data_IF_251997127048
#
_entry.id   IF_251997127048
#
_cell.length_a   1.000
_cell.length_b   1.000
_cell.length_c   1.000
_cell.angle_alpha   90.00
_cell.angle_beta   90.00
_cell.angle_gamma   90.00
#
_symmetry.space_group_name_H-M   'P 1'
#
loop_
_entity.id
_entity.type
_entity.pdbx_description
1 polymer ?
#
# COMPACT_ATOMS: atom_id res chain seq x y z
N UNK A 1 29.58 9.40 43.25
CA UNK A 1 29.70 10.63 43.30
C UNK A 1 30.07 11.22 41.84
N UNK A 2 28.97 11.11 40.86
CA UNK A 2 29.31 11.35 39.23
C UNK A 2 28.43 12.34 39.18
N UNK A 3 28.72 13.79 39.04
CA UNK A 3 27.51 14.75 39.14
C UNK A 3 27.52 15.05 37.30
N UNK A 4 26.19 15.37 36.94
CA UNK A 4 25.10 15.66 35.28
C UNK A 4 26.07 16.70 34.53
N UNK A 5 26.34 16.19 33.15
CA UNK A 5 26.55 17.23 32.25
C UNK A 5 25.92 16.98 31.61
N UNK A 6 24.67 17.71 31.35
CA UNK A 6 23.36 17.42 30.21
C UNK A 6 24.02 18.50 29.23
N UNK A 7 24.91 18.09 28.07
CA UNK A 7 25.60 19.17 27.26
C UNK A 7 24.62 19.36 26.19
N UNK A 8 24.10 20.96 26.14
CA UNK A 8 23.14 21.73 25.46
C UNK A 8 23.83 21.62 23.67
N UNK A 9 22.99 20.85 23.19
CA UNK A 9 22.88 20.94 21.74
C UNK A 9 21.79 21.51 21.35
N UNK A 10 21.74 23.16 21.88
CA UNK A 10 20.90 24.23 21.69
C UNK A 10 20.51 23.93 20.16
N UNK A 11 19.17 23.90 19.60
CA UNK A 11 19.10 24.66 18.24
C UNK A 11 18.70 23.79 17.53
N UNK A 12 18.74 22.47 17.38
CA UNK A 12 17.75 21.48 16.14
C UNK A 12 16.10 21.46 16.35
N UNK A 13 15.67 22.52 16.48
CA UNK A 13 14.25 23.07 15.61
C UNK A 13 14.09 21.87 14.96
N UNK A 14 13.55 20.55 14.88
CA UNK A 14 12.86 19.81 13.74
C UNK A 14 11.75 20.30 13.26
N UNK A 15 12.38 21.17 12.13
CA UNK A 15 11.89 21.55 11.06
C UNK A 15 10.65 20.28 10.38
N UNK A 16 9.85 19.97 10.79
CA UNK A 16 9.03 19.82 10.23
C UNK A 16 8.26 20.13 8.71
N UNK A 17 8.73 19.69 7.79
CA UNK A 17 8.26 19.80 6.51
C UNK A 17 7.01 19.49 6.35
N UNK A 18 6.09 20.31 5.74
CA UNK A 18 5.21 20.07 5.42
C UNK A 18 5.19 19.11 3.95
N UNK A 19 4.39 17.88 4.27
CA UNK A 19 4.28 16.82 3.32
C UNK A 19 3.04 16.96 2.49
N UNK A 20 2.95 17.50 1.44
CA UNK A 20 1.59 17.51 0.79
C UNK A 20 0.21 16.20 1.23
N UNK A 21 -0.77 16.28 1.21
CA UNK A 21 -1.60 15.42 1.25
C UNK A 21 -1.54 14.55 0.20
N UNK A 22 -1.40 13.10 0.01
CA UNK A 22 -1.64 12.32 -1.54
C UNK A 22 -2.68 12.47 -1.92
N UNK A 23 -2.82 12.64 -3.33
CA UNK A 23 -4.36 12.32 -4.17
C UNK A 23 -4.80 10.73 -3.68
N UNK A 24 -5.94 11.12 -3.22
CA UNK A 24 -7.31 9.48 -3.10
C UNK A 24 -7.41 9.31 -4.42
N UNK A 25 -7.35 8.54 -5.34
CA UNK A 25 -7.75 7.75 -6.32
C UNK A 25 -9.23 7.24 -5.66
N UNK A 26 -9.82 7.76 -6.75
CA UNK A 26 -11.36 7.47 -7.09
C UNK A 26 -11.54 6.19 -7.65
N UNK A 27 -11.34 5.16 -7.42
CA UNK A 27 -11.32 3.88 -8.84
C UNK A 27 -12.45 2.91 -7.38
N UNK A 28 -12.96 1.93 -7.93
CA UNK A 28 -13.53 1.14 -7.75
C UNK A 28 -13.12 -0.32 -7.87
N UNK A 29 -12.94 -1.54 -7.13
CA UNK A 29 -12.49 -2.50 -6.86
C UNK A 29 -12.53 -2.90 -8.40
N UNK A 30 -13.45 -3.40 -8.82
CA UNK A 30 -13.56 -3.19 -10.19
C UNK A 30 -13.00 -3.10 -10.88
N UNK A 31 -13.02 -1.79 -11.20
CA UNK A 31 -12.46 -0.88 -11.92
C UNK A 31 -10.80 -1.36 -11.53
N UNK A 32 -10.15 -1.37 -10.78
CA UNK A 32 -8.56 -2.06 -10.11
C UNK A 32 -8.53 -3.46 -10.82
N UNK A 33 -9.30 -4.24 -11.07
CA UNK A 33 -9.33 -5.15 -11.35
C UNK A 33 -9.36 -5.53 -12.84
N UNK A 34 -10.10 -4.37 -13.32
CA UNK A 34 -10.29 -4.68 -14.85
C UNK A 34 -8.93 -3.78 -15.23
N UNK A 35 -8.73 -2.95 -14.92
CA UNK A 35 -7.19 -2.72 -15.34
C UNK A 35 -6.21 -3.43 -14.57
N UNK A 36 -5.63 -3.81 -13.68
CA UNK A 36 -5.05 -4.80 -13.53
C UNK A 36 -4.88 -5.82 -14.61
N UNK A 37 -5.64 -6.27 -14.52
CA UNK A 37 -5.99 -7.49 -15.85
C UNK A 37 -5.73 -7.29 -17.40
N UNK A 38 -6.07 -6.04 -17.56
CA UNK A 38 -6.19 -5.33 -19.01
C UNK A 38 -4.57 -5.15 -19.44
N UNK A 39 -3.68 -4.86 -17.97
CA UNK A 39 -2.32 -4.68 -18.51
C UNK A 39 -1.37 -5.70 -17.89
N UNK A 40 -1.86 -6.58 -17.19
CA UNK A 40 -0.89 -7.96 -17.07
C UNK A 40 -0.26 -8.20 -17.91
N UNK A 41 1.03 -7.97 -17.75
CA UNK A 41 2.23 -8.74 -19.09
C UNK A 41 2.09 -10.37 -18.30
N UNK A 42 2.09 -10.71 -17.10
CA UNK A 42 2.23 -11.68 -16.58
C UNK A 42 1.19 -12.71 -17.32
N UNK A 43 0.03 -12.53 -17.61
CA UNK A 43 -1.22 -12.52 -18.10
C UNK A 43 -1.15 -12.84 -19.08
N UNK A 44 -0.16 -11.80 -20.41
CA UNK A 44 -0.19 -12.02 -21.73
C UNK A 44 0.42 -12.70 -22.18
N UNK A 45 1.89 -13.29 -20.76
CA UNK A 45 2.72 -14.37 -21.37
C UNK A 45 2.59 -15.80 -21.09
N UNK A 46 1.16 -15.63 -19.85
CA UNK A 46 0.52 -17.32 -20.00
C UNK A 46 -0.54 -17.27 -21.37
N UNK A 47 -1.22 -16.04 -21.49
CA UNK A 47 -1.43 -16.57 -22.73
C UNK A 47 -0.56 -17.14 -24.35
N UNK A 48 0.61 -16.29 -24.34
CA UNK A 48 1.77 -16.74 -25.33
C UNK A 48 2.00 -18.37 -25.24
N UNK A 49 1.98 -18.42 -24.12
CA UNK A 49 2.41 -20.13 -23.35
C UNK A 49 1.38 -21.03 -24.29
N UNK A 50 0.13 -20.59 -24.32
CA UNK A 50 -0.67 -21.88 -24.57
C UNK A 50 -0.81 -21.84 -25.68
N UNK A 51 -0.60 -20.44 -26.70
CA UNK A 51 -0.47 -20.23 -28.53
C UNK A 51 0.74 -21.24 -28.40
N UNK A 52 1.75 -20.93 -28.43
CA UNK A 52 2.78 -21.91 -28.27
C UNK A 52 2.91 -23.50 -28.08
N UNK A 53 1.51 -23.66 -27.36
CA UNK A 53 1.91 -25.48 -26.75
C UNK A 53 0.78 -25.46 -27.87
N UNK A 54 -0.34 -24.68 -28.46
CA UNK A 54 -0.89 -25.27 -29.68
C UNK A 54 -0.75 -25.71 -31.18
N UNK A 55 0.52 -24.50 -31.46
CA UNK A 55 1.56 -24.07 -32.45
C UNK A 55 2.11 -25.65 -32.37
N UNK A 56 3.03 -25.88 -31.39
CA UNK A 56 3.74 -27.39 -31.29
C UNK A 56 2.72 -28.86 -31.69
N UNK A 57 1.21 -29.10 -30.87
CA UNK A 57 0.16 -29.59 -31.37
C UNK A 57 0.08 -29.60 -33.01
N UNK A 58 0.10 -28.88 -33.00
CA UNK A 58 0.01 -28.84 -34.84
C UNK A 58 0.88 -28.84 -35.61
N UNK A 59 1.95 -28.93 -35.42
CA UNK A 59 3.31 -29.28 -35.80
C UNK A 59 3.47 -30.98 -36.43
N UNK A 60 3.22 -31.05 -34.96
CA UNK A 60 2.94 -32.70 -34.96
C UNK A 60 2.52 -33.68 -35.30
N UNK A 61 0.84 -32.76 -35.67
CA UNK A 61 -0.19 -33.35 -36.25
C UNK A 61 -0.02 -33.44 -37.62
N UNK A 62 0.96 -32.34 -38.30
CA UNK A 62 1.15 -32.19 -39.75
C UNK A 62 2.09 -33.19 -39.76
N UNK A 63 3.00 -33.77 -39.19
CA UNK A 63 4.24 -34.46 -39.25
C UNK A 63 3.84 -35.90 -39.27
N UNK A 64 2.73 -36.40 -39.08
CA UNK A 64 2.01 -37.67 -38.34
C UNK A 64 3.09 -38.45 -37.07
N UNK A 65 3.46 -37.41 -36.27
CA UNK A 65 4.23 -37.62 -34.86
C UNK A 65 3.22 -38.78 -34.76
N UNK A 66 4.06 -39.83 -33.51
CA UNK A 66 3.32 -41.01 -32.98
C UNK A 66 2.03 -40.67 -32.06
N UNK A 67 0.85 -41.06 -31.86
CA UNK A 67 -0.14 -40.74 -30.95
C UNK A 67 0.56 -40.78 -29.03
N UNK A 68 1.02 -41.32 -28.78
CA UNK A 68 2.09 -41.41 -27.51
C UNK A 68 2.16 -39.53 -27.88
N UNK A 69 3.30 -39.14 -28.81
CA UNK A 69 3.64 -38.04 -28.78
C UNK A 69 2.38 -36.66 -28.58
N UNK A 70 1.29 -36.71 -29.54
CA UNK A 70 0.11 -36.08 -29.69
C UNK A 70 -0.30 -35.91 -28.35
N UNK A 71 -0.08 -37.17 -27.70
CA UNK A 71 -1.41 -37.11 -26.27
C UNK A 71 -0.28 -36.36 -25.20
N UNK A 72 1.15 -36.45 -25.74
CA UNK A 72 1.61 -35.33 -24.25
C UNK A 72 1.82 -34.30 -25.13
N UNK A 73 1.78 -33.72 -26.04
CA UNK A 73 1.54 -32.23 -26.65
C UNK A 73 -0.50 -31.53 -26.33
N UNK A 74 -1.39 -32.48 -26.33
CA UNK A 74 -2.85 -32.50 -25.80
C UNK A 74 -2.63 -31.73 -23.96
N UNK A 75 -1.80 -32.80 -23.39
CA UNK A 75 -1.50 -32.67 -22.46
C UNK A 75 -1.07 -31.43 -21.91
N UNK A 76 -0.02 -30.98 -22.10
CA UNK A 76 0.72 -30.08 -22.39
C UNK A 76 0.05 -28.27 -22.49
N UNK A 77 -1.20 -28.79 -23.49
CA UNK A 77 -1.88 -27.04 -23.91
C UNK A 77 -3.01 -27.73 -22.54
N UNK A 78 -3.34 -28.89 -22.25
CA UNK A 78 -4.26 -28.78 -20.61
C UNK A 78 -3.07 -27.85 -19.48
N UNK A 79 -2.29 -28.21 -19.44
CA UNK A 79 -1.52 -27.66 -18.27
C UNK A 79 -1.27 -26.25 -18.11
N UNK A 80 -1.03 -25.94 -19.48
CA UNK A 80 -0.99 -24.46 -19.99
C UNK A 80 -2.03 -23.40 -19.61
N UNK A 81 -3.15 -23.99 -19.84
CA UNK A 81 -4.61 -23.60 -18.88
C UNK A 81 -4.88 -23.52 -18.11
N UNK A 82 -4.33 -24.66 -17.56
CA UNK A 82 -4.28 -24.58 -16.14
C UNK A 82 -3.20 -23.58 -15.80
N UNK A 83 -2.37 -23.33 -15.78
CA UNK A 83 -1.43 -22.33 -15.28
C UNK A 83 -1.75 -20.63 -15.27
N UNK A 84 -2.45 -20.12 -16.55
CA UNK A 84 -3.34 -19.11 -17.04
C UNK A 84 -4.44 -18.52 -15.77
N UNK A 85 -5.38 -20.25 -16.04
CA UNK A 85 -6.28 -19.78 -15.04
C UNK A 85 -5.86 -19.28 -13.32
N UNK A 86 -4.43 -20.40 -12.96
CA UNK A 86 -4.09 -20.20 -11.60
C UNK A 86 -3.65 -18.78 -11.69
N UNK A 87 -2.82 -18.06 -12.50
CA UNK A 87 -2.08 -16.94 -12.41
C UNK A 87 -3.16 -16.22 -12.10
N UNK A 88 -4.15 -16.16 -13.07
CA UNK A 88 -5.24 -15.05 -13.00
C UNK A 88 -6.20 -15.29 -11.56
N UNK A 89 -6.26 -16.12 -10.69
CA UNK A 89 -7.09 -16.38 -9.56
C UNK A 89 -5.43 -15.67 -8.71
N UNK A 90 -4.36 -15.96 -9.06
CA UNK A 90 -3.46 -15.22 -7.83
C UNK A 90 -3.30 -13.65 -8.11
N UNK A 91 -3.76 -12.86 -9.24
CA UNK A 91 -3.71 -11.90 -9.62
C UNK A 91 -4.90 -11.39 -9.31
N UNK A 92 -6.32 -11.71 -9.48
CA UNK A 92 -7.22 -11.43 -8.95
C UNK A 92 -7.41 -11.20 -7.14
N UNK A 93 -7.12 -12.10 -6.42
CA UNK A 93 -6.97 -12.26 -5.18
C UNK A 93 -5.76 -11.00 -4.19
N UNK A 94 -4.40 -11.03 -5.56
CA UNK A 94 -3.62 -9.89 -4.82
C UNK A 94 -4.02 -8.44 -4.99
N UNK A 95 -4.75 -8.28 -6.62
CA UNK A 95 -5.09 -6.83 -7.15
C UNK A 95 -6.41 -6.92 -5.45
N UNK A 96 -7.36 -7.50 -5.29
CA UNK A 96 -8.39 -7.19 -4.05
C UNK A 96 -7.80 -6.96 -3.03
N UNK A 97 -6.22 -7.73 -2.43
CA UNK A 97 -5.88 -7.67 -1.18
C UNK A 97 -5.07 -6.06 -1.50
N UNK A 98 -4.48 -5.52 -2.20
CA UNK A 98 -3.94 -4.43 -1.98
C UNK A 98 -4.92 -3.08 -2.63
N UNK A 99 -5.96 -3.29 -3.53
CA UNK A 99 -7.33 -2.55 -2.85
C UNK A 99 -7.94 -1.96 -1.62
N UNK A 100 -8.06 -3.21 -0.87
CA UNK A 100 -8.36 -2.91 0.65
C UNK A 100 -7.18 -2.60 1.16
N UNK A 101 -6.34 -2.75 1.00
CA UNK A 101 -5.04 -2.34 2.04
C UNK A 101 -4.83 -0.58 1.89
N UNK A 102 -5.07 -0.55 0.50
CA UNK A 102 -5.23 1.15 0.04
C UNK A 102 -6.88 1.92 0.91
N UNK A 103 -7.43 0.97 0.76
CA UNK A 103 -8.63 1.87 1.39
C UNK A 103 -8.65 1.91 3.06
N UNK A 104 -7.88 0.74 3.72
CA UNK A 104 -7.73 0.90 5.12
C UNK A 104 -6.09 2.28 5.72
N UNK A 105 -5.29 2.48 4.29
CA UNK A 105 -4.99 3.17 4.35
C UNK A 105 -5.44 4.81 4.35
N UNK A 106 -6.15 5.10 3.28
CA UNK A 106 -6.95 6.31 3.34
C UNK A 106 -7.93 6.43 4.57
N UNK A 107 -8.91 5.30 5.21
CA UNK A 107 -9.11 5.55 6.18
C UNK A 107 -8.50 6.00 7.31
N UNK A 108 -7.08 4.95 7.21
CA UNK A 108 -5.97 5.27 8.68
C UNK A 108 -5.55 6.58 8.81
N UNK A 109 -5.29 7.55 7.41
CA UNK A 109 -4.95 8.62 6.83
C UNK A 109 -5.97 9.40 7.73
N UNK A 110 -7.16 9.84 7.36
CA UNK A 110 -8.33 10.51 7.52
C UNK A 110 -8.28 10.68 9.25
N UNK A 111 -8.55 9.23 9.71
CA UNK A 111 -8.09 9.25 11.25
C UNK A 111 -7.53 9.97 11.82
N UNK A 112 -6.28 9.68 10.94
CA UNK A 112 -4.80 10.62 11.77
C UNK A 112 -4.92 12.14 11.66
N UNK A 113 -5.60 12.36 11.01
CA UNK A 113 -5.66 14.30 10.86
C UNK A 113 -6.61 14.80 11.46
N UNK A 114 -7.85 13.85 11.58
CA UNK A 114 -9.09 14.21 13.14
C UNK A 114 -8.42 14.20 14.27
N UNK A 115 -7.49 13.06 14.31
CA UNK A 115 -6.25 13.14 16.00
C UNK A 115 -5.28 14.25 16.05
N UNK A 116 -4.66 14.83 14.73
CA UNK A 116 -3.74 15.86 15.16
C UNK A 116 -4.88 17.28 15.20
N UNK A 117 -5.69 17.49 14.36
CA UNK A 117 -6.81 18.68 14.42
C UNK A 117 -7.50 18.90 16.09
N UNK A 118 -7.61 17.33 16.70
CA UNK A 118 -7.90 17.38 18.09
C UNK A 118 -6.85 17.67 19.42
N UNK A 119 -5.72 17.57 18.97
CA UNK A 119 -4.23 17.40 19.68
C UNK A 119 -4.13 19.06 19.49
N UNK A 120 -4.51 19.38 18.48
CA UNK A 120 -3.88 21.06 18.07
C UNK A 120 -5.09 21.56 19.02
N UNK A 121 -6.32 21.51 18.94
CA UNK A 121 -7.49 22.27 19.73
C UNK A 121 -7.24 22.05 21.26
N UNK A 122 -7.07 21.04 22.08
CA UNK A 122 -6.49 20.57 23.23
C UNK A 122 -5.25 21.17 23.89
N UNK A 123 -3.93 21.49 22.78
CA UNK A 123 -2.87 22.09 23.06
C UNK A 123 -2.67 23.58 23.03
N UNK A 124 -3.98 23.79 22.32
CA UNK A 124 -4.23 25.37 22.26
C UNK A 124 -5.06 25.96 23.63
N UNK A 125 -6.21 25.33 23.89
CA UNK A 125 -6.97 25.23 25.25
C UNK A 125 -5.93 25.35 26.78
N UNK A 126 -5.92 24.66 26.27
CA UNK A 126 -4.90 23.83 28.02
C UNK A 126 -3.60 25.50 27.99
N UNK A 127 -2.86 25.84 26.74
CA UNK A 127 -2.08 26.85 26.22
C UNK A 127 -2.97 28.09 27.26
N UNK A 128 -4.37 28.44 26.74
CA UNK A 128 -5.13 29.37 27.34
C UNK A 128 -5.15 29.17 28.93
N UNK A 129 -5.55 28.39 29.10
CA UNK A 129 -5.68 27.71 30.59
C UNK A 129 -4.69 28.01 31.76
N UNK A 130 -3.47 27.36 31.25
CA UNK A 130 -2.27 27.67 32.34
C UNK A 130 -1.77 29.91 31.98
N UNK A 131 -1.84 30.53 30.44
CA UNK A 131 -2.20 31.91 30.95
C UNK A 131 -2.79 32.29 31.95
N UNK A 132 -4.43 31.89 31.77
CA UNK A 132 -5.02 32.11 33.31
C UNK A 132 -5.17 31.53 34.40
N UNK A 133 -3.76 31.21 34.92
CA UNK A 133 -3.46 30.14 35.90
C UNK A 133 -4.44 28.81 36.28
N UNK A 134 -5.26 28.47 35.64
CA UNK A 134 -6.29 27.57 35.71
C UNK A 134 -5.70 26.00 35.65
N UNK A 135 -4.39 25.97 34.88
CA UNK A 135 -3.83 24.68 34.42
C UNK A 135 -2.27 24.71 34.89
N UNK A 136 -1.63 23.74 34.97
CA UNK A 136 -0.13 24.09 35.41
C UNK A 136 0.57 23.84 34.30
N UNK A 137 2.25 23.59 34.47
CA UNK A 137 2.89 23.63 33.14
C UNK A 137 3.02 22.07 32.85
N UNK A 138 2.81 21.52 33.96
CA UNK A 138 3.34 19.63 33.70
C UNK A 138 1.91 19.34 32.77
N UNK A 139 1.09 19.97 32.82
CA UNK A 139 -0.54 20.04 31.65
C UNK A 139 -0.32 20.49 30.50
N UNK A 140 0.66 21.25 30.02
CA UNK A 140 0.70 21.93 28.86
C UNK A 140 1.80 20.88 27.89
N UNK A 141 2.75 20.94 28.87
CA UNK A 141 4.06 19.67 28.22
C UNK A 141 3.34 18.55 27.98
N UNK A 142 2.13 18.20 28.77
CA UNK A 142 1.49 16.77 28.22
C UNK A 142 0.94 16.82 26.69
N UNK A 143 0.29 18.04 27.40
CA UNK A 143 -0.36 18.24 25.64
C UNK A 143 0.36 18.47 24.42
N UNK A 144 1.09 19.14 24.63
CA UNK A 144 2.26 19.37 23.17
C UNK A 144 3.06 18.11 23.43
N UNK A 145 3.26 16.98 24.00
CA UNK A 145 3.74 15.60 23.61
C UNK A 145 2.75 15.14 23.16
N UNK A 146 1.42 15.18 23.47
CA UNK A 146 0.37 14.80 22.45
C UNK A 146 -0.07 14.88 21.13
N UNK A 147 0.65 16.10 21.39
CA UNK A 147 0.53 17.15 19.88
C UNK A 147 1.41 16.37 19.11
N UNK A 148 2.89 16.21 19.21
CA UNK A 148 4.16 15.75 19.00
C UNK A 148 3.72 14.39 18.38
N UNK A 149 3.07 13.67 19.17
CA UNK A 149 3.14 12.26 19.11
C UNK A 149 1.93 11.84 17.64
N UNK A 150 0.76 12.72 17.67
CA UNK A 150 0.07 12.62 16.65
C UNK A 150 0.76 13.22 15.16
N UNK A 151 1.39 14.34 15.29
CA UNK A 151 2.18 14.53 13.97
C UNK A 151 2.78 13.75 13.84
N UNK A 152 3.87 13.28 14.28
CA UNK A 152 5.26 11.60 14.15
C UNK A 152 3.67 10.96 13.63
N UNK A 153 2.55 10.66 13.69
CA UNK A 153 1.84 9.37 13.47
C UNK A 153 0.91 9.62 12.07
N UNK A 154 0.64 10.66 12.12
CA UNK A 154 0.37 11.45 10.57
C UNK A 154 0.89 11.60 8.98
N UNK A 155 2.71 11.76 9.95
CA UNK A 155 4.25 11.90 9.20
C UNK A 155 3.85 10.39 8.37
N UNK A 156 3.87 9.42 9.73
CA UNK A 156 4.21 7.88 9.50
C UNK A 156 3.03 6.97 8.28
N UNK A 157 2.24 7.85 8.47
CA UNK A 157 0.82 7.25 7.60
C UNK A 157 0.00 7.65 6.08
N UNK A 158 0.92 8.75 6.32
CA UNK A 158 1.52 9.45 4.56
C UNK A 158 2.03 8.37 3.74
N UNK A 159 1.49 7.63 2.90
CA UNK A 159 2.17 6.91 1.76
C UNK A 159 3.17 7.71 1.16
N UNK A 160 4.46 6.77 1.85
CA UNK A 160 5.44 6.50 0.59
C UNK A 160 4.71 6.09 -0.67
N UNK A 161 4.92 6.78 -2.07
CA UNK A 161 4.25 6.72 -2.89
C UNK A 161 4.51 5.20 -3.11
N UNK A 162 3.30 4.10 -3.45
CA UNK A 162 3.07 3.12 -3.70
C UNK A 162 1.62 2.75 -4.20
N UNK A 163 1.78 2.57 -5.53
CA UNK A 163 1.29 1.63 -6.03
C UNK A 163 1.03 2.11 -7.60
N UNK A 164 2.70 1.11 -8.14
CA UNK A 164 2.67 1.14 -9.26
C UNK A 164 1.50 0.27 -10.25
N UNK A 165 0.32 1.03 -10.60
CA UNK A 165 -0.38 0.31 -11.62
C UNK A 165 0.38 -0.21 -13.11
#
# INVERSE_FOLDING_TARGET
>A
KLELGINNQEGEEFNLVEVGYPKVWEIGEEEALKKAIENSFILELRKRQIELAKVDLERAEVTASPELDLRKLKNNIGLANLNFSKTQKELDNSIRKQFYTYKQTINGLDLSQQNLNQANENNSIITEQVKAGLKTKNDLLSAEISLLEDMAKEKKTLPQSIIVI
#
